data_IF_540323759355
#
_entry.id   IF_540323759355
#
_cell.length_a   1.000
_cell.length_b   1.000
_cell.length_c   1.000
_cell.angle_alpha   90.00
_cell.angle_beta   90.00
_cell.angle_gamma   90.00
#
_symmetry.space_group_name_H-M   'P 1'
#
loop_
_entity.id
_entity.type
_entity.pdbx_description
1 polymer ?
#
# COMPACT_ATOMS: atom_id res chain seq x y z
N UNK A 1 -50.22 13.99 18.25
CA UNK A 1 -49.23 13.86 18.97
C UNK A 1 -47.94 14.59 18.80
N UNK A 2 -46.79 14.59 19.76
CA UNK A 2 -45.58 15.69 18.45
C UNK A 2 -44.55 14.63 19.17
N UNK A 3 -43.79 13.58 18.28
CA UNK A 3 -42.87 12.75 18.38
C UNK A 3 -41.37 13.35 18.30
N UNK A 4 -40.60 13.34 18.97
CA UNK A 4 -39.36 13.43 18.70
C UNK A 4 -38.63 13.26 17.56
N UNK A 5 -37.74 14.39 16.89
CA UNK A 5 -36.80 13.99 15.85
C UNK A 5 -35.17 13.36 16.38
N UNK A 6 -35.12 12.40 15.55
CA UNK A 6 -33.67 12.06 16.03
C UNK A 6 -32.51 11.59 14.76
N UNK A 7 -31.58 12.15 15.05
CA UNK A 7 -30.21 12.25 14.60
C UNK A 7 -29.14 11.53 14.52
N UNK A 8 -28.81 10.62 13.36
CA UNK A 8 -27.21 9.90 13.65
C UNK A 8 -26.97 10.38 12.55
N UNK A 9 -25.47 10.33 12.90
CA UNK A 9 -24.17 10.37 12.45
C UNK A 9 -23.07 9.54 12.72
N UNK A 10 -22.21 9.15 11.09
CA UNK A 10 -21.01 8.13 11.69
C UNK A 10 -19.85 8.92 12.02
N UNK A 11 -18.70 9.49 12.65
CA UNK A 11 -17.73 10.12 13.18
C UNK A 11 -16.48 9.99 12.66
N UNK A 12 -16.34 8.32 12.58
CA UNK A 12 -15.07 8.14 12.00
C UNK A 12 -15.33 6.82 11.54
N UNK A 13 -15.34 6.47 10.27
CA UNK A 13 -15.34 5.31 9.75
C UNK A 13 -13.33 4.47 9.55
N UNK A 14 -13.34 3.62 10.75
CA UNK A 14 -11.53 4.00 11.00
C UNK A 14 -11.00 3.16 9.99
N UNK A 15 -11.21 1.91 9.20
CA UNK A 15 -10.73 1.88 7.67
C UNK A 15 -10.81 2.88 6.41
N UNK A 16 -11.78 3.20 6.21
CA UNK A 16 -11.98 4.22 5.33
C UNK A 16 -11.05 5.52 5.51
N UNK A 17 -11.05 5.97 6.84
CA UNK A 17 -9.90 7.50 7.41
C UNK A 17 -8.75 6.66 7.43
N UNK A 18 -8.15 5.02 7.87
CA UNK A 18 -6.70 4.92 7.52
C UNK A 18 -6.44 4.95 5.58
N UNK A 19 -7.33 4.55 5.09
CA UNK A 19 -7.25 4.68 2.97
C UNK A 19 -6.90 6.29 3.27
N UNK A 20 -7.63 6.94 3.89
CA UNK A 20 -7.34 8.18 3.32
C UNK A 20 -6.46 8.80 3.84
N UNK A 21 -5.71 8.41 5.22
CA UNK A 21 -4.33 8.76 5.93
C UNK A 21 -3.74 8.80 5.09
N UNK A 22 -3.73 7.01 4.34
CA UNK A 22 -2.40 6.41 3.72
C UNK A 22 -2.00 7.56 2.38
N UNK A 23 -3.21 7.79 1.52
CA UNK A 23 -3.39 8.31 0.41
C UNK A 23 -2.65 9.42 0.65
N UNK A 24 -3.22 10.50 1.27
CA UNK A 24 -2.50 11.84 1.44
C UNK A 24 -1.37 12.02 2.60
N UNK A 25 -0.94 11.57 3.02
CA UNK A 25 0.48 11.94 3.84
C UNK A 25 1.61 11.09 3.22
N UNK A 26 1.56 10.18 2.82
CA UNK A 26 2.17 9.23 1.96
C UNK A 26 3.55 10.28 1.11
N UNK A 27 4.64 9.57 1.74
CA UNK A 27 6.20 10.44 0.75
C UNK A 27 7.05 9.28 0.29
N UNK A 28 7.61 9.21 -0.13
CA UNK A 28 8.88 8.43 -1.12
C UNK A 28 9.09 7.39 -0.38
N UNK A 29 9.39 7.71 1.38
CA UNK A 29 10.43 6.29 2.22
C UNK A 29 9.20 6.17 2.94
N UNK A 30 7.40 6.51 3.08
CA UNK A 30 7.24 5.78 4.07
C UNK A 30 5.66 6.79 4.26
N UNK A 31 5.01 6.79 5.43
CA UNK A 31 3.60 7.61 5.55
C UNK A 31 3.60 8.58 6.98
N UNK A 32 3.88 9.99 6.90
CA UNK A 32 3.83 10.79 7.40
C UNK A 32 2.52 10.84 8.73
N UNK A 33 2.86 10.52 10.23
CA UNK A 33 1.66 10.67 11.22
C UNK A 33 1.22 11.89 11.43
N UNK A 34 -0.23 12.20 11.05
CA UNK A 34 -1.01 13.23 11.51
C UNK A 34 -1.08 13.52 12.58
N UNK A 35 -0.82 15.21 13.13
CA UNK A 35 -0.26 15.79 14.29
C UNK A 35 -1.27 15.37 15.19
N UNK A 36 -2.84 15.18 15.14
CA UNK A 36 -3.78 14.99 15.95
C UNK A 36 -3.68 13.19 16.45
N UNK A 37 -2.76 12.43 15.62
CA UNK A 37 -3.02 11.14 16.37
C UNK A 37 -1.55 10.88 17.09
N UNK A 38 -0.60 11.91 16.44
CA UNK A 38 0.58 11.56 16.96
C UNK A 38 0.89 10.93 18.58
N UNK A 39 0.15 11.16 19.16
CA UNK A 39 0.19 11.58 20.80
C UNK A 39 -0.57 9.67 21.55
N UNK A 40 -1.35 9.01 20.13
CA UNK A 40 -1.52 8.21 20.50
C UNK A 40 -0.78 6.54 20.00
N UNK A 41 0.12 7.15 19.20
CA UNK A 41 1.22 6.18 18.74
C UNK A 41 1.87 5.52 19.50
N UNK A 42 2.74 4.45 19.11
CA UNK A 42 3.46 3.76 20.27
C UNK A 42 4.93 4.31 19.93
N UNK A 43 5.40 4.95 20.77
CA UNK A 43 7.38 5.22 20.80
C UNK A 43 7.90 4.37 19.50
N UNK A 44 8.74 5.77 18.42
CA UNK A 44 9.27 5.03 17.63
C UNK A 44 8.68 5.47 16.21
N UNK A 45 7.22 5.67 16.19
CA UNK A 45 6.17 5.28 15.07
C UNK A 45 5.56 6.60 15.19
N UNK A 46 5.62 7.62 16.30
CA UNK A 46 5.07 9.24 16.28
C UNK A 46 4.97 9.74 15.37
N UNK A 47 5.91 9.83 14.42
CA UNK A 47 6.22 10.77 13.53
C UNK A 47 6.41 10.09 11.86
N UNK A 48 6.56 8.96 11.93
CA UNK A 48 6.56 8.02 10.53
C UNK A 48 6.21 7.11 10.40
N UNK A 49 6.07 6.22 9.32
CA UNK A 49 5.69 4.92 9.52
C UNK A 49 6.62 4.50 8.20
N UNK A 50 7.46 4.06 8.32
CA UNK A 50 8.48 3.37 6.63
C UNK A 50 8.19 2.11 6.42
N UNK A 51 8.07 2.27 5.07
CA UNK A 51 7.88 1.43 3.96
C UNK A 51 8.69 0.14 4.19
N UNK A 52 8.23 -0.97 4.65
CA UNK A 52 9.34 -2.31 4.66
C UNK A 52 8.77 -3.23 3.86
N UNK A 53 8.12 -2.87 3.24
CA UNK A 53 7.93 -3.83 1.39
C UNK A 53 7.78 -3.16 0.62
N UNK A 54 8.75 -3.77 -0.85
CA UNK A 54 8.70 -2.93 -2.16
C UNK A 54 6.92 -3.01 -2.35
N UNK A 55 6.59 -2.36 -3.45
CA UNK A 55 5.69 -1.97 -3.86
C UNK A 55 4.80 -3.40 -4.65
N UNK A 56 3.56 -3.68 -4.44
CA UNK A 56 2.86 -5.21 -5.25
C UNK A 56 3.42 -5.06 -6.66
N UNK A 57 3.28 -3.75 -7.64
CA UNK A 57 3.22 -4.10 -8.58
C UNK A 57 5.34 -4.05 -9.08
N UNK A 58 5.97 -3.71 -8.37
CA UNK A 58 7.17 -4.24 -8.79
C UNK A 58 7.89 -5.56 -8.61
N UNK A 59 7.02 -6.24 -7.66
CA UNK A 59 7.11 -7.14 -7.13
C UNK A 59 6.35 -8.30 -8.89
N UNK A 60 5.30 -7.72 -9.22
CA UNK A 60 4.44 -8.09 -10.41
C UNK A 60 5.11 -7.96 -11.66
N UNK A 61 5.68 -6.65 -11.77
CA UNK A 61 6.81 -6.44 -13.31
C UNK A 61 7.45 -7.90 -13.53
N UNK A 62 8.57 -7.31 -12.12
CA UNK A 62 9.39 -8.60 -11.84
C UNK A 62 9.35 -9.93 -12.08
N UNK A 63 8.43 -10.35 -11.71
CA UNK A 63 6.97 -11.95 -12.21
C UNK A 63 7.25 -11.94 -13.49
N UNK A 64 6.85 -10.98 -14.06
CA UNK A 64 6.22 -11.25 -15.68
C UNK A 64 7.72 -11.12 -16.42
N UNK A 65 8.77 -10.21 -15.82
CA UNK A 65 9.75 -10.51 -17.34
C UNK A 65 10.24 -11.47 -16.96
N UNK A 66 10.24 -12.14 -16.05
CA UNK A 66 11.01 -13.43 -15.80
C UNK A 66 10.53 -14.81 -16.27
N UNK A 67 9.32 -14.40 -16.89
CA UNK A 67 7.83 -15.34 -17.92
C UNK A 67 8.58 -15.01 -19.10
N UNK A 68 8.68 -13.84 -19.54
CA UNK A 68 8.52 -12.96 -20.87
C UNK A 68 10.08 -13.71 -21.24
N UNK A 69 11.00 -14.09 -20.68
CA UNK A 69 12.72 -14.79 -20.73
C UNK A 69 13.01 -15.97 -21.16
N UNK A 70 11.81 -16.84 -21.13
CA UNK A 70 12.03 -18.32 -20.77
C UNK A 70 11.15 -18.78 -22.10
N UNK A 71 10.85 -18.12 -23.55
CA UNK A 71 10.29 -18.73 -24.74
C UNK A 71 10.97 -18.55 -25.42
N UNK A 72 12.07 -17.61 -26.12
CA UNK A 72 13.12 -17.62 -26.92
C UNK A 72 14.16 -18.23 -26.75
N UNK A 73 14.29 -19.39 -27.46
CA UNK A 73 15.73 -19.65 -27.58
C UNK A 73 15.69 -21.40 -28.80
N UNK A 74 15.88 -20.31 -30.09
CA UNK A 74 15.55 -21.42 -31.17
C UNK A 74 16.11 -22.89 -31.03
N UNK A 75 15.87 -23.69 -31.49
CA UNK A 75 16.68 -25.18 -31.44
C UNK A 75 17.94 -25.38 -32.10
N UNK A 76 18.62 -25.25 -31.74
CA UNK A 76 20.72 -25.26 -32.41
C UNK A 76 20.75 -26.80 -32.54
N UNK A 77 20.72 -26.71 -34.10
CA UNK A 77 21.15 -27.84 -34.83
C UNK A 77 22.69 -28.43 -34.31
N UNK A 78 22.82 -29.84 -33.98
CA UNK A 78 24.11 -30.26 -33.24
C UNK A 78 24.97 -30.16 -35.18
N UNK A 79 26.25 -29.21 -35.31
CA UNK A 79 27.59 -29.90 -36.30
C UNK A 79 27.88 -30.98 -35.70
N UNK A 80 28.30 -32.05 -36.70
CA UNK A 80 29.24 -32.82 -36.74
C UNK A 80 30.53 -32.91 -36.18
N UNK A 81 31.27 -33.14 -35.16
CA UNK A 81 32.48 -33.94 -34.92
C UNK A 81 32.88 -35.47 -35.00
#
# INVERSE_FOLDING_TARGET
>A
TSYVHMLNATMCATTRVICAILENYQTEDGIVVPEAIRKFMPPGYNEKLPFVKPAPIDEQEAKKQKKGKKGDKPPAEPKEQ
#
